data_IF_909723501038
#
_entry.id   IF_909723501038
#
_cell.length_a   1.000
_cell.length_b   1.000
_cell.length_c   1.000
_cell.angle_alpha   90.00
_cell.angle_beta   90.00
_cell.angle_gamma   90.00
#
_symmetry.space_group_name_H-M   'P 1'
#
loop_
_entity.id
_entity.type
_entity.pdbx_description
1 polymer ?
#
# COMPACT_ATOMS: atom_id res chain seq x y z
N UNK A 1 -3.02 33.87 0.33
CA UNK A 1 -2.36 32.49 0.14
C UNK A 1 -3.34 31.17 0.33
N UNK A 2 -4.08 30.65 -0.94
CA UNK A 2 -4.76 29.51 -0.25
C UNK A 2 -3.32 28.59 0.14
N UNK A 3 -3.34 27.61 1.52
CA UNK A 3 -2.82 27.12 1.71
C UNK A 3 -3.47 25.28 0.81
N UNK A 4 -2.68 24.49 -0.10
CA UNK A 4 -2.74 23.63 -0.76
C UNK A 4 -2.93 22.65 0.24
N UNK A 5 -4.52 21.88 0.53
CA UNK A 5 -4.18 20.57 1.82
C UNK A 5 -3.18 19.28 0.97
N UNK A 6 -3.07 19.34 0.00
CA UNK A 6 -2.31 18.66 -0.77
C UNK A 6 -0.87 18.32 -0.06
N UNK A 7 -0.59 19.72 0.21
CA UNK A 7 1.31 19.65 0.47
C UNK A 7 1.56 19.11 1.65
N UNK A 8 0.83 18.46 2.72
CA UNK A 8 1.45 17.97 4.03
C UNK A 8 0.63 16.23 3.92
N UNK A 9 0.09 15.58 2.72
CA UNK A 9 -0.05 14.41 2.15
C UNK A 9 1.22 13.81 1.48
N UNK A 10 2.02 14.69 1.19
CA UNK A 10 2.63 13.95 0.45
C UNK A 10 4.28 13.62 1.04
N UNK A 11 4.61 14.38 2.01
CA UNK A 11 5.67 14.02 2.83
C UNK A 11 4.88 12.75 4.12
N UNK A 12 3.82 12.60 4.47
CA UNK A 12 3.25 11.63 5.35
C UNK A 12 3.41 10.49 4.63
N UNK A 13 2.55 10.04 3.09
CA UNK A 13 2.50 9.52 2.08
C UNK A 13 3.83 8.11 1.62
N UNK A 14 5.42 9.36 1.77
CA UNK A 14 6.37 9.31 1.55
C UNK A 14 7.54 8.75 2.75
N UNK A 15 6.89 8.59 3.49
CA UNK A 15 7.06 8.60 5.14
C UNK A 15 7.17 6.99 5.36
N UNK A 16 5.76 6.17 5.01
CA UNK A 16 5.45 4.89 5.17
C UNK A 16 5.80 4.04 4.26
N UNK A 17 6.32 4.12 3.20
CA UNK A 17 7.67 3.41 2.82
C UNK A 17 8.80 2.92 3.34
N UNK A 18 9.12 4.94 3.62
CA UNK A 18 10.38 4.87 4.36
C UNK A 18 10.72 4.32 5.65
N UNK A 19 9.48 4.24 6.63
CA UNK A 19 8.81 3.22 7.76
C UNK A 19 9.50 1.81 7.72
N UNK A 20 8.31 1.73 6.67
CA UNK A 20 8.76 0.25 6.03
C UNK A 20 10.26 -0.44 5.93
N UNK A 21 10.64 0.26 5.14
CA UNK A 21 12.26 -0.39 5.19
C UNK A 21 12.77 0.19 6.31
N UNK A 22 12.70 0.70 7.58
CA UNK A 22 13.38 0.85 8.35
C UNK A 22 13.03 -0.62 9.71
N UNK A 23 11.53 -0.45 9.53
CA UNK A 23 11.11 -2.36 10.25
C UNK A 23 12.03 -3.42 9.27
N UNK A 24 12.03 -3.79 8.14
CA UNK A 24 13.11 -4.48 7.34
C UNK A 24 14.58 -4.65 7.81
N UNK A 25 15.05 -3.34 8.25
CA UNK A 25 16.46 -2.93 8.34
C UNK A 25 16.72 -3.39 9.90
N UNK A 26 15.72 -3.40 11.11
CA UNK A 26 15.68 -3.62 12.17
C UNK A 26 15.50 -5.11 12.78
N UNK A 27 14.79 -5.60 11.83
CA UNK A 27 14.03 -6.79 12.33
C UNK A 27 12.92 -6.87 13.05
N UNK A 28 12.48 -6.06 13.18
CA UNK A 28 11.23 -6.00 13.90
C UNK A 28 10.11 -6.06 12.71
N UNK A 29 9.36 -6.70 12.04
CA UNK A 29 8.77 -7.09 11.26
C UNK A 29 7.37 -7.61 12.22
N UNK A 30 6.43 -6.69 11.72
CA UNK A 30 5.17 -6.86 12.05
C UNK A 30 4.46 -8.22 12.31
N UNK A 31 4.22 -8.54 13.47
CA UNK A 31 4.26 -9.70 13.96
C UNK A 31 2.53 -10.68 13.43
N UNK A 32 2.91 -10.97 12.20
CA UNK A 32 1.94 -11.46 11.31
C UNK A 32 2.70 -13.22 11.40
N UNK A 33 2.43 -14.52 11.41
CA UNK A 33 2.51 -15.63 11.33
C UNK A 33 4.07 -15.80 10.95
N UNK A 34 4.98 -16.30 11.75
CA UNK A 34 6.46 -15.88 11.55
C UNK A 34 6.94 -18.10 11.20
N UNK A 35 6.75 -17.72 9.76
CA UNK A 35 7.56 -19.32 9.16
C UNK A 35 8.85 -19.00 8.94
N UNK A 36 9.52 -17.79 9.73
CA UNK A 36 10.54 -17.27 10.06
C UNK A 36 11.30 -16.62 10.93
N UNK A 37 10.53 -17.34 12.05
CA UNK A 37 10.80 -16.83 13.07
C UNK A 37 12.11 -18.31 13.52
N UNK A 38 13.19 -17.18 14.29
CA UNK A 38 14.46 -18.01 14.53
C UNK A 38 15.64 -18.18 13.38
N UNK A 39 15.01 -17.46 11.77
CA UNK A 39 16.46 -17.71 10.89
C UNK A 39 17.27 -16.70 11.22
N UNK A 40 18.53 -16.93 10.52
CA UNK A 40 19.56 -15.79 10.57
C UNK A 40 19.13 -14.39 9.57
N UNK A 41 19.53 -13.25 10.41
CA UNK A 41 18.91 -12.19 9.58
C UNK A 41 19.34 -11.97 7.61
N UNK A 42 20.70 -12.69 7.44
CA UNK A 42 20.34 -12.48 6.13
C UNK A 42 19.26 -13.35 5.19
N UNK A 43 19.31 -14.43 6.21
CA UNK A 43 18.28 -15.11 5.15
C UNK A 43 16.88 -14.59 5.05
N UNK A 44 16.53 -13.68 6.00
CA UNK A 44 15.43 -12.84 6.30
C UNK A 44 15.16 -11.91 5.16
N UNK A 45 16.70 -11.17 4.84
CA UNK A 45 16.83 -10.29 4.00
C UNK A 45 16.87 -10.98 2.47
N UNK A 46 16.94 -12.52 2.57
CA UNK A 46 16.76 -13.35 1.12
C UNK A 46 15.16 -13.17 0.83
N UNK A 47 14.87 -13.73 2.09
CA UNK A 47 13.45 -14.15 1.96
C UNK A 47 12.57 -12.32 1.41
N UNK A 48 12.77 -11.37 2.03
CA UNK A 48 12.46 -9.84 1.37
C UNK A 48 12.93 -9.88 -0.03
N UNK A 49 13.76 -10.56 -0.06
CA UNK A 49 14.50 -9.53 -1.60
C UNK A 49 13.86 -10.62 -2.75
N UNK A 50 13.30 -12.06 -2.16
CA UNK A 50 13.07 -12.71 -3.22
C UNK A 50 11.40 -12.37 -3.44
N UNK A 51 10.73 -12.05 -2.19
CA UNK A 51 9.38 -11.79 -2.32
C UNK A 51 9.34 -10.77 -3.29
N UNK A 52 9.96 -9.71 -3.13
CA UNK A 52 9.64 -8.24 -3.66
C UNK A 52 10.33 -8.79 -5.19
N UNK A 53 11.48 -9.58 -5.31
CA UNK A 53 11.84 -9.85 -6.48
C UNK A 53 10.66 -10.32 -7.54
N UNK A 54 9.88 -11.47 -6.85
CA UNK A 54 8.54 -12.24 -7.57
C UNK A 54 7.51 -11.72 -7.61
N UNK A 55 7.21 -10.77 -6.85
CA UNK A 55 6.07 -9.77 -7.16
C UNK A 55 6.59 -9.13 -8.45
N UNK A 56 7.20 -8.24 -8.08
CA UNK A 56 7.29 -7.61 -9.88
C UNK A 56 7.70 -8.27 -10.60
N UNK A 57 8.38 -9.55 -10.90
CA UNK A 57 8.19 -10.72 -12.28
C UNK A 57 7.02 -10.79 -11.97
N UNK A 58 6.43 -11.36 -10.83
CA UNK A 58 4.67 -12.25 -11.04
C UNK A 58 3.87 -11.26 -11.61
N UNK A 59 4.09 -9.95 -10.98
CA UNK A 59 3.07 -9.37 -11.35
C UNK A 59 3.35 -8.12 -13.32
N UNK A 60 4.55 -8.60 -13.58
CA UNK A 60 4.71 -8.04 -15.00
C UNK A 60 4.16 -9.34 -15.79
N UNK A 61 4.20 -10.35 -15.04
CA UNK A 61 3.82 -11.90 -16.33
C UNK A 61 2.47 -11.92 -15.82
N UNK A 62 1.77 -11.70 -14.42
CA UNK A 62 0.38 -12.12 -14.49
C UNK A 62 -0.40 -10.55 -14.95
N UNK A 63 -0.24 -9.57 -14.77
CA UNK A 63 -0.96 -8.43 -15.01
C UNK A 63 -1.24 -8.39 -16.64
N UNK A 64 -0.36 -8.75 -17.54
CA UNK A 64 -0.52 -8.83 -19.05
C UNK A 64 -1.90 -9.75 -19.57
N UNK A 65 -1.76 -10.98 -18.93
CA UNK A 65 -3.04 -11.62 -19.59
C UNK A 65 -4.30 -11.42 -18.46
N UNK A 66 -3.98 -11.13 -17.39
CA UNK A 66 -5.37 -10.96 -16.43
C UNK A 66 -5.95 -9.83 -16.96
N UNK A 67 -5.29 -8.47 -17.31
CA UNK A 67 -5.63 -7.09 -18.34
C UNK A 67 -6.84 -7.63 -19.33
N UNK A 68 -5.65 -8.43 -20.28
CA UNK A 68 -6.12 -8.13 -21.36
C UNK A 68 -7.48 -9.79 -21.43
N UNK A 69 -7.83 -10.14 -20.47
CA UNK A 69 -8.69 -11.12 -20.37
C UNK A 69 -10.24 -9.71 -20.23
N UNK A 70 -9.50 -9.01 -18.82
CA UNK A 70 -11.13 -7.98 -18.67
C UNK A 70 -10.83 -6.61 -20.10
N UNK A 71 -9.94 -6.48 -20.51
CA UNK A 71 -9.91 -5.95 -21.81
C UNK A 71 -11.36 -6.48 -22.89
N UNK A 72 -11.28 -7.25 -23.06
CA UNK A 72 -12.71 -8.26 -23.58
C UNK A 72 -14.08 -8.49 -23.18
N UNK A 73 -13.75 -7.94 -21.83
CA UNK A 73 -15.20 -7.43 -21.11
C UNK A 73 -16.11 -6.08 -21.13
N UNK A 74 -14.93 -5.21 -21.75
CA UNK A 74 -14.77 -3.92 -21.75
C UNK A 74 -16.22 -2.84 -20.97
N UNK A 75 -15.65 -3.30 -19.69
CA UNK A 75 -16.45 -3.06 -18.37
C UNK A 75 -15.38 -2.35 -17.81
N UNK A 76 -15.75 -0.91 -17.70
CA UNK A 76 -15.04 -0.45 -16.65
C UNK A 76 -14.84 -0.63 -15.48
N UNK A 77 -15.71 -0.80 -14.65
CA UNK A 77 -16.15 -1.35 -13.55
C UNK A 77 -14.95 -2.69 -13.01
N UNK A 78 -14.40 -3.79 -13.87
CA UNK A 78 -14.39 -4.78 -13.83
C UNK A 78 -12.58 -4.37 -14.03
N UNK A 79 -12.19 -3.67 -14.70
CA UNK A 79 -10.73 -2.94 -14.59
C UNK A 79 -10.23 -2.74 -13.06
N UNK A 80 -11.01 -1.61 -12.90
CA UNK A 80 -11.20 -0.93 -10.95
C UNK A 80 -10.98 -2.00 -10.25
N UNK A 81 -11.48 -3.05 -10.39
CA UNK A 81 -12.09 -4.28 -9.14
C UNK A 81 -10.96 -5.04 -9.37
N UNK A 82 -10.24 -5.09 -10.41
CA UNK A 82 -8.82 -6.09 -10.61
C UNK A 82 -7.67 -5.07 -10.15
N UNK A 83 -7.67 -4.20 -10.60
CA UNK A 83 -6.65 -2.96 -10.07
C UNK A 83 -6.84 -3.27 -8.45
N UNK A 84 -7.94 -3.11 -7.58
CA UNK A 84 -8.00 -3.10 -6.77
C UNK A 84 -7.37 -4.46 -5.95
N UNK A 85 -7.88 -5.48 -6.54
CA UNK A 85 -7.48 -7.11 -6.49
C UNK A 85 -6.07 -7.51 -6.37
N UNK A 86 -5.57 -6.86 -7.34
CA UNK A 86 -3.82 -6.95 -7.53
C UNK A 86 -3.21 -6.48 -6.31
N UNK A 87 -3.91 -5.01 -5.79
CA UNK A 87 -3.41 -4.11 -4.72
C UNK A 87 -3.47 -4.58 -3.41
N UNK A 88 -4.83 -5.87 -2.94
CA UNK A 88 -5.02 -6.14 -2.22
C UNK A 88 -4.15 -8.05 -1.91
N UNK A 89 -4.33 -8.24 -3.24
CA UNK A 89 -3.22 -9.40 -3.41
C UNK A 89 -1.67 -9.59 -3.11
N UNK A 90 -1.49 -8.63 -3.71
CA UNK A 90 0.01 -8.06 -3.29
C UNK A 90 0.15 -7.49 -2.16
N UNK A 91 -0.66 -7.15 -0.86
CA UNK A 91 -0.59 -6.64 0.17
C UNK A 91 -0.71 -7.87 1.35
N UNK A 92 -1.23 -8.90 0.77
CA UNK A 92 -1.59 -10.43 1.25
C UNK A 92 -0.87 -10.82 1.44
N UNK A 93 -0.05 -11.04 0.08
CA UNK A 93 0.93 -11.94 -0.36
C UNK A 93 2.56 -11.51 0.98
N UNK A 94 2.63 -10.00 0.67
CA UNK A 94 3.45 -9.30 1.59
C UNK A 94 3.41 -9.81 3.04
N UNK A 95 1.95 -9.61 3.72
CA UNK A 95 1.55 -9.82 4.65
C UNK A 95 1.96 -11.38 5.07
N UNK A 96 1.95 -12.41 4.75
CA UNK A 96 2.45 -13.74 4.29
C UNK A 96 3.64 -13.77 5.18
N UNK A 97 4.45 -12.97 4.24
CA UNK A 97 6.08 -13.02 4.10
C UNK A 97 6.34 -12.43 5.02
N UNK A 98 5.88 -12.12 6.19
CA UNK A 98 6.37 -11.06 7.51
C UNK A 98 6.50 -9.28 6.87
N UNK A 99 6.60 -9.45 5.88
CA UNK A 99 6.16 -7.55 5.22
C UNK A 99 5.06 -6.89 5.41
N UNK A 100 5.72 -5.48 5.66
CA UNK A 100 4.19 -4.37 6.20
C UNK A 100 3.75 -4.39 4.90
N UNK A 101 1.87 -4.67 5.14
CA UNK A 101 1.14 -4.60 3.80
C UNK A 101 1.31 -3.44 3.33
N UNK A 102 1.96 -1.95 3.72
CA UNK A 102 1.86 -0.87 3.13
C UNK A 102 2.95 -0.85 2.15
N UNK A 103 3.85 -1.66 2.14
CA UNK A 103 4.72 -2.14 0.88
C UNK A 103 4.61 -2.59 -0.20
N UNK A 104 3.38 -3.62 0.18
CA UNK A 104 2.71 -4.43 -0.92
C UNK A 104 1.98 -3.63 -1.73
N UNK A 105 1.24 -2.63 -1.03
CA UNK A 105 0.12 -1.87 -1.72
C UNK A 105 0.88 -0.81 -2.47
N UNK A 106 2.14 -0.05 -2.04
CA UNK A 106 2.96 0.76 -2.57
C UNK A 106 3.80 -0.09 -4.22
N UNK A 107 4.52 -1.51 -3.96
CA UNK A 107 4.76 -2.24 -5.27
C UNK A 107 3.67 -2.59 -6.08
N UNK A 108 2.49 -3.07 -5.63
CA UNK A 108 1.62 -3.01 -6.56
C UNK A 108 1.36 -1.80 -7.18
N UNK A 109 0.92 -0.62 -6.60
CA UNK A 109 1.47 0.65 -7.26
C UNK A 109 2.15 1.19 -8.65
N UNK A 110 3.60 0.72 -8.12
CA UNK A 110 4.71 0.65 -8.93
C UNK A 110 4.74 -0.13 -10.24
N UNK A 111 4.17 -0.87 -10.04
CA UNK A 111 4.16 -2.37 -10.59
C UNK A 111 2.59 -2.02 -12.27
N UNK A 112 1.68 -1.30 -11.36
CA UNK A 112 0.53 -1.02 -12.51
C UNK A 112 0.78 0.25 -12.89
N UNK A 113 1.57 1.21 -12.64
CA UNK A 113 2.04 2.40 -13.21
C UNK A 113 3.30 2.46 -14.52
N UNK A 114 4.05 1.11 -14.63
CA UNK A 114 4.80 0.59 -15.51
C UNK A 114 3.95 -0.47 -16.45
N UNK A 115 2.85 -0.43 -16.18
CA UNK A 115 2.09 -1.45 -17.16
C UNK A 115 1.62 -0.72 -18.42
N UNK A 116 1.45 -1.45 -19.42
CA UNK A 116 0.78 -1.03 -20.79
C UNK A 116 -0.92 -0.43 -20.67
N UNK A 117 -1.46 -0.89 -19.35
CA UNK A 117 -2.80 -0.18 -19.19
C UNK A 117 -2.91 0.58 -17.96
N UNK A 118 -1.71 1.21 -17.78
CA UNK A 118 -1.69 2.49 -16.74
C UNK A 118 -2.47 3.44 -17.27
N UNK A 119 -3.25 4.08 -18.08
CA UNK A 119 -3.61 4.57 -19.17
C UNK A 119 -5.00 4.71 -19.26
N UNK A 120 -5.57 3.18 -19.20
CA UNK A 120 -7.11 2.81 -18.66
C UNK A 120 -7.34 2.70 -17.52
N UNK A 121 -6.67 2.21 -16.74
CA UNK A 121 -6.82 2.59 -15.35
C UNK A 121 -6.85 3.40 -14.19
N UNK A 122 -6.16 4.35 -14.76
CA UNK A 122 -5.54 6.05 -14.50
C UNK A 122 -7.01 6.74 -15.11
N UNK A 123 -7.46 6.66 -16.10
CA UNK A 123 -8.91 7.09 -16.54
C UNK A 123 -9.98 6.77 -15.48
N UNK A 124 -9.99 5.23 -15.51
CA UNK A 124 -11.31 4.40 -14.57
C UNK A 124 -10.91 4.93 -12.82
N UNK A 125 -10.15 5.29 -12.58
CA UNK A 125 -9.70 5.50 -10.89
C UNK A 125 -10.19 7.24 -10.66
N UNK A 126 -10.01 7.86 -11.49
CA UNK A 126 -9.55 9.10 -11.92
C UNK A 126 -11.15 9.71 -10.95
N UNK A 127 -12.46 9.53 -11.57
CA UNK A 127 -13.54 9.69 -10.45
C UNK A 127 -13.63 9.31 -9.20
N UNK A 128 -12.46 8.35 -8.68
CA UNK A 128 -13.02 7.62 -7.61
C UNK A 128 -11.41 8.72 -6.59
N UNK A 129 -11.12 9.15 -7.22
CA UNK A 129 -9.81 9.77 -6.34
C UNK A 129 -10.41 11.14 -5.43
N UNK A 130 -11.25 11.79 -6.21
CA UNK A 130 -12.05 12.86 -4.59
C UNK A 130 -12.79 11.76 -3.90
N UNK A 131 -13.25 10.75 -4.43
CA UNK A 131 -13.45 10.28 -2.76
C UNK A 131 -12.92 9.38 -2.42
N UNK A 132 -12.04 9.03 -2.53
CA UNK A 132 -10.73 8.15 -1.79
C UNK A 132 -10.23 9.32 -0.73
N UNK A 133 -9.77 10.62 -1.63
CA UNK A 133 -9.25 11.75 -0.42
C UNK A 133 -9.74 12.14 0.40
N UNK A 134 -11.52 12.22 0.34
CA UNK A 134 -12.61 12.59 1.67
C UNK A 134 -11.83 10.88 2.48
N UNK A 135 -12.38 10.33 1.92
CA UNK A 135 -12.32 9.38 3.03
C UNK A 135 -10.86 8.83 3.54
N UNK A 136 -9.63 9.36 2.67
CA UNK A 136 -8.35 8.92 3.84
C UNK A 136 -8.62 10.37 5.22
N UNK A 137 -9.39 12.02 4.51
CA UNK A 137 -9.45 12.62 5.63
C UNK A 137 -10.21 12.41 6.52
N UNK A 138 -10.97 11.94 6.43
CA UNK A 138 -11.85 11.05 7.48
C UNK A 138 -11.73 10.29 8.69
N UNK A 139 -10.55 9.68 7.93
CA UNK A 139 -9.66 8.39 8.34
C UNK A 139 -8.60 9.19 9.38
N UNK A 140 -8.31 9.72 8.99
CA UNK A 140 -7.00 10.69 9.66
C UNK A 140 -7.66 11.49 10.72
N UNK A 141 -8.47 12.18 10.25
CA UNK A 141 -9.10 13.07 11.15
C UNK A 141 -10.04 12.56 12.25
N UNK A 142 -10.50 11.02 12.03
CA UNK A 142 -10.70 10.25 13.16
C UNK A 142 -9.74 9.99 14.17
N UNK A 143 -8.71 9.29 13.34
CA UNK A 143 -7.21 8.73 13.86
C UNK A 143 -6.75 9.75 15.06
N UNK A 144 -6.92 11.06 15.00
CA UNK A 144 -6.11 11.80 15.60
C UNK A 144 -6.91 12.21 17.18
N UNK A 145 -6.47 11.60 18.20
CA UNK A 145 -7.45 11.30 19.32
C UNK A 145 -7.13 12.65 20.01
N UNK A 146 -7.97 14.07 19.95
CA UNK A 146 -7.64 15.02 21.01
C UNK A 146 -8.14 14.98 22.49
N UNK A 147 -8.88 13.75 22.97
CA UNK A 147 -9.21 13.37 23.88
C UNK A 147 -8.07 13.33 24.63
N UNK A 148 -7.17 13.01 24.91
CA UNK A 148 -5.98 12.29 25.54
C UNK A 148 -5.34 13.66 25.78
N UNK A 149 -4.98 14.77 25.39
CA UNK A 149 -4.29 16.62 25.89
C UNK A 149 -5.29 16.93 26.79
N UNK A 150 -6.75 16.51 26.79
CA UNK A 150 -7.84 17.71 27.24
C UNK A 150 -7.54 17.85 28.71
N UNK A 151 -7.89 16.07 29.01
CA UNK A 151 -8.12 15.32 30.51
C UNK A 151 -7.10 15.46 31.52
N UNK A 152 -5.72 15.56 30.71
CA UNK A 152 -4.79 15.59 31.75
C UNK A 152 -4.50 17.10 32.06
N UNK A 153 -4.74 18.34 31.93
CA UNK A 153 -5.13 19.89 32.06
C UNK A 153 -5.63 19.82 33.85
N UNK A 154 -7.46 19.24 33.27
CA UNK A 154 -8.48 19.30 34.61
C UNK A 154 -8.10 18.41 35.33
N UNK A 155 -7.33 17.60 35.44
CA UNK A 155 -6.72 16.57 36.55
C UNK A 155 -5.43 17.29 37.30
N UNK A 156 -4.70 18.38 37.09
CA UNK A 156 -3.90 19.01 37.56
C UNK A 156 -4.26 20.27 38.06
N UNK A 157 -5.35 20.96 37.70
CA UNK A 157 -5.66 22.02 38.34
C UNK A 157 -6.49 21.90 39.23
#
# INVERSE_FOLDING_TARGET
MRAKPDIAVIPMLALFPLLAIHQIVQGEGHHATNWVEGMPGWMNALVVLGAVATIIVGGHYAIRPAFRFLARTKLREAFVAAGLLLVIGIALLMEQGGLSPALGTFLAGVVLANSEYRHELESDIEPFKGLLLGLFFIAVGASIDFYGETAREMIIS
#
